data_IF_930018648534
#
_entry.id   IF_930018648534
#
_cell.length_a   1.000
_cell.length_b   1.000
_cell.length_c   1.000
_cell.angle_alpha   90.00
_cell.angle_beta   90.00
_cell.angle_gamma   90.00
#
_symmetry.space_group_name_H-M   'P 1'
#
loop_
_entity.id
_entity.type
_entity.pdbx_description
1 polymer ?
#
# COMPACT_ATOMS: atom_id res chain seq x y z
N UNK A 1 -27.41 5.99 -2.31
CA UNK A 1 -26.23 5.31 -2.06
C UNK A 1 -25.03 6.49 -1.67
N UNK A 2 -24.49 6.39 -0.26
CA UNK A 2 -23.70 7.27 -0.20
C UNK A 2 -22.61 7.18 -0.58
N UNK A 3 -21.55 7.67 -1.24
CA UNK A 3 -20.23 7.64 -1.89
C UNK A 3 -19.32 7.07 -0.94
N UNK A 4 -18.15 6.53 -0.97
CA UNK A 4 -17.29 6.04 0.25
C UNK A 4 -16.54 6.87 0.65
N UNK A 5 -16.13 7.24 1.57
CA UNK A 5 -15.50 8.08 2.14
C UNK A 5 -13.73 7.81 1.77
N UNK A 6 -13.01 8.76 1.60
CA UNK A 6 -11.33 8.19 1.40
C UNK A 6 -10.93 7.85 2.53
N UNK A 7 -10.85 8.33 3.73
CA UNK A 7 -11.05 7.29 5.01
C UNK A 7 -11.25 5.74 4.84
N UNK A 8 -12.92 5.32 4.12
CA UNK A 8 -13.54 4.02 4.55
C UNK A 8 -12.55 2.98 3.28
N UNK A 9 -12.14 3.76 2.42
CA UNK A 9 -11.18 3.66 0.94
C UNK A 9 -9.80 2.40 1.45
N UNK A 10 -9.20 3.36 2.92
CA UNK A 10 -8.19 3.07 2.99
C UNK A 10 -7.64 2.28 4.22
N UNK A 11 -9.26 2.55 5.18
CA UNK A 11 -9.54 1.38 6.15
C UNK A 11 -9.30 -0.15 5.30
N UNK A 12 -10.54 -0.52 3.97
CA UNK A 12 -10.59 -1.46 3.21
C UNK A 12 -9.11 -1.95 2.54
N UNK A 13 -8.27 -1.19 2.46
CA UNK A 13 -6.57 -1.38 1.84
C UNK A 13 -5.75 -1.63 3.24
N UNK A 14 -6.07 -1.28 4.54
CA UNK A 14 -5.40 -1.48 5.68
C UNK A 14 -5.13 -3.10 5.72
N UNK A 15 -3.80 -3.56 5.93
CA UNK A 15 -3.19 -4.78 5.57
C UNK A 15 -2.83 -5.27 4.71
N UNK A 16 -3.58 -5.03 3.24
CA UNK A 16 -3.27 -5.09 2.21
C UNK A 16 -2.02 -4.43 1.72
N UNK A 17 -1.45 -5.18 0.61
CA UNK A 17 0.06 -5.13 -0.13
C UNK A 17 -0.33 -3.71 -1.25
N UNK A 18 -0.20 -2.62 -1.38
CA UNK A 18 -0.69 -1.81 -2.74
C UNK A 18 0.51 -1.14 -2.75
N UNK A 19 0.28 -0.78 -4.08
CA UNK A 19 1.41 -0.01 -4.63
C UNK A 19 0.74 1.79 -4.61
N UNK A 20 1.42 2.58 -4.06
CA UNK A 20 1.16 3.99 -3.71
C UNK A 20 1.86 4.86 -5.12
N UNK A 21 1.44 5.96 -5.46
CA UNK A 21 1.92 7.01 -6.22
C UNK A 21 1.66 8.54 -5.38
N UNK A 22 2.08 9.50 -4.89
CA UNK A 22 2.16 10.76 -4.76
C UNK A 22 1.97 11.56 -5.70
N UNK A 23 1.13 13.10 -5.41
CA UNK A 23 1.56 13.88 -6.41
C UNK A 23 2.51 14.65 -6.80
N UNK A 24 3.39 14.66 -5.37
CA UNK A 24 4.32 15.81 -5.77
C UNK A 24 5.51 15.35 -6.87
N UNK A 25 5.21 14.70 -7.41
CA UNK A 25 6.06 14.58 -8.95
C UNK A 25 7.66 13.17 -8.33
N UNK A 26 7.89 13.18 -7.37
CA UNK A 26 9.00 12.63 -6.87
C UNK A 26 9.35 11.13 -6.64
N UNK A 27 8.02 10.26 -6.31
CA UNK A 27 7.73 9.33 -6.23
C UNK A 27 7.85 7.85 -6.99
N UNK A 28 8.66 7.35 -7.24
CA UNK A 28 8.53 5.72 -7.88
C UNK A 28 7.02 5.20 -6.84
N UNK A 29 6.48 4.58 -8.04
CA UNK A 29 5.32 3.52 -6.78
C UNK A 29 5.98 2.59 -6.20
N UNK A 30 5.65 3.07 -5.05
CA UNK A 30 6.02 2.46 -3.99
C UNK A 30 5.44 1.46 -3.16
N UNK A 31 5.61 0.10 -3.57
CA UNK A 31 5.22 -1.10 -2.58
C UNK A 31 4.87 -1.11 -1.31
N UNK A 32 3.98 -1.23 -0.87
CA UNK A 32 3.63 -1.51 1.02
C UNK A 32 2.52 -1.76 1.93
N UNK A 33 2.19 -1.43 2.95
CA UNK A 33 1.15 -1.78 3.44
C UNK A 33 0.94 -1.09 4.22
N UNK A 34 -0.71 -0.17 4.10
CA UNK A 34 -1.42 0.80 5.17
C UNK A 34 -1.14 0.06 6.44
N UNK A 35 -0.46 0.35 7.62
CA UNK A 35 -0.68 0.05 8.97
C UNK A 35 -1.94 0.52 9.60
N UNK A 36 -2.27 1.47 9.67
CA UNK A 36 -2.92 2.51 10.27
C UNK A 36 -3.52 3.85 9.85
N UNK A 37 -4.79 4.42 9.84
CA UNK A 37 -5.71 4.98 8.83
C UNK A 37 -5.85 5.99 9.80
N UNK A 38 -6.03 7.19 9.78
CA UNK A 38 -6.15 8.68 10.43
C UNK A 38 -7.60 9.72 9.64
N UNK A 39 -8.04 10.20 9.36
CA UNK A 39 -8.52 11.35 9.30
C UNK A 39 -8.10 12.12 7.90
N UNK A 40 -6.76 12.38 8.33
CA UNK A 40 -6.31 13.46 7.08
C UNK A 40 -5.23 12.76 6.35
N UNK A 41 -4.41 11.44 7.09
CA UNK A 41 -3.42 10.93 7.22
C UNK A 41 -3.23 9.38 7.31
N UNK A 42 -2.41 8.52 6.86
CA UNK A 42 -1.80 7.26 7.22
C UNK A 42 -0.54 6.94 7.13
N UNK A 43 -0.42 5.51 8.11
CA UNK A 43 0.91 5.39 8.53
C UNK A 43 0.99 4.33 7.04
N UNK A 44 2.18 3.93 6.12
CA UNK A 44 2.52 3.04 5.17
C UNK A 44 3.66 2.67 5.52
N UNK A 45 3.82 1.43 5.18
CA UNK A 45 5.08 0.20 5.40
C UNK A 45 5.23 -0.03 4.17
N UNK A 46 6.77 0.71 3.68
CA UNK A 46 7.55 0.25 2.39
C UNK A 46 8.07 -0.62 2.68
N UNK A 47 7.38 -1.50 1.65
CA UNK A 47 7.97 -2.69 1.43
C UNK A 47 8.88 -3.05 0.03
N UNK A 48 10.19 -2.90 0.31
CA UNK A 48 11.02 -2.84 -1.29
C UNK A 48 11.31 -4.52 -1.40
N UNK A 49 11.20 -4.67 -2.75
CA UNK A 49 11.01 -5.82 -3.10
C UNK A 49 12.25 -6.41 -3.68
N UNK A 50 13.79 -5.46 -3.32
CA UNK A 50 14.72 -5.84 -3.96
C UNK A 50 16.37 -5.61 -3.27
N UNK A 51 16.23 -5.36 -1.85
CA UNK A 51 17.32 -5.33 -1.55
C UNK A 51 17.11 -6.29 0.31
N UNK A 52 17.68 -7.48 0.44
CA UNK A 52 17.43 -8.15 2.13
C UNK A 52 18.42 -7.46 2.81
N UNK A 53 19.01 -6.06 2.58
CA UNK A 53 19.75 -5.23 3.58
C UNK A 53 18.71 -3.84 3.96
N UNK A 54 17.86 -3.56 3.16
CA UNK A 54 16.82 -1.99 3.20
C UNK A 54 16.59 -2.40 4.50
N UNK A 55 16.21 -1.17 5.44
CA UNK A 55 15.60 -1.19 6.46
C UNK A 55 14.09 -0.70 6.21
N UNK A 56 13.34 -1.54 6.72
CA UNK A 56 11.88 -0.85 6.49
C UNK A 56 11.67 0.41 6.61
N UNK A 57 11.02 1.34 5.25
CA UNK A 57 10.98 2.51 6.19
C UNK A 57 9.41 2.63 6.18
N UNK A 58 9.04 3.28 7.79
CA UNK A 58 7.75 3.84 7.77
C UNK A 58 7.47 5.23 7.23
N UNK A 59 6.44 5.73 6.63
CA UNK A 59 6.25 7.06 5.78
C UNK A 59 5.16 7.65 6.73
N UNK A 60 4.60 8.33 7.00
CA UNK A 60 3.44 9.28 6.96
C UNK A 60 2.71 9.97 5.96
N UNK A 61 1.81 8.85 5.43
CA UNK A 61 1.19 9.92 3.77
C UNK A 61 -0.01 10.62 4.27
N UNK A 62 -0.14 12.05 3.83
CA UNK A 62 -1.36 12.66 3.63
C UNK A 62 -2.13 12.52 2.59
N UNK A 63 -3.56 12.32 2.92
CA UNK A 63 -4.43 11.90 1.87
C UNK A 63 -4.33 13.29 0.72
N UNK A 64 -3.95 14.11 1.18
CA UNK A 64 -3.81 15.33 -0.02
C UNK A 64 -3.24 14.82 -1.19
N UNK A 65 -2.12 13.82 -0.82
CA UNK A 65 -0.91 13.97 -1.60
C UNK A 65 -0.95 12.83 -2.11
N UNK A 66 -2.26 11.87 -1.87
CA UNK A 66 -2.42 10.75 -2.62
C UNK A 66 -2.88 11.04 -4.42
N UNK A 67 -1.43 10.43 -4.95
CA UNK A 67 -2.12 10.70 -6.50
C UNK A 67 -2.89 9.25 -6.97
N UNK A 68 -2.31 8.25 -6.81
CA UNK A 68 -3.08 6.67 -7.13
C UNK A 68 -2.77 5.88 -5.98
N UNK A 69 -3.69 4.93 -5.92
CA UNK A 69 -3.05 3.73 -4.95
C UNK A 69 -3.76 2.62 -5.77
N UNK A 70 -3.02 1.82 -6.07
CA UNK A 70 -3.15 0.37 -6.35
C UNK A 70 -2.76 -0.92 -5.60
N UNK A 71 -4.16 -1.91 -5.52
CA UNK A 71 -4.11 -2.86 -4.71
C UNK A 71 -2.95 -4.04 -5.78
N UNK A 72 -2.11 -4.31 -5.12
CA UNK A 72 -1.20 -4.96 -5.54
C UNK A 72 -1.57 -6.65 -5.89
N UNK A 73 -1.43 -7.13 -7.35
CA UNK A 73 -1.93 -8.24 -7.66
C UNK A 73 -1.64 -9.36 -6.64
N UNK A 74 -2.73 -9.98 -5.85
CA UNK A 74 -2.30 -11.14 -4.85
C UNK A 74 -1.47 -12.35 -5.55
N UNK A 75 -0.28 -12.29 -5.84
CA UNK A 75 0.50 -13.32 -6.43
C UNK A 75 0.06 -14.98 -6.15
N UNK A 76 -0.68 -15.41 -7.02
CA UNK A 76 -1.38 -16.77 -7.75
C UNK A 76 -0.06 -17.29 -7.55
N UNK A 77 -0.02 -17.91 -6.35
CA UNK A 77 1.25 -18.78 -5.87
C UNK A 77 -0.16 -19.66 -6.34
N UNK A 78 -0.21 -20.67 -7.55
CA UNK A 78 -0.26 -21.62 -7.89
C UNK A 78 0.16 -22.50 -6.60
N UNK A 79 -0.20 -23.17 -5.90
CA UNK A 79 0.67 -24.11 -5.23
C UNK A 79 0.53 -25.61 -5.81
N UNK A 80 1.90 -25.41 -6.76
CA UNK A 80 2.35 -26.70 -7.19
C UNK A 80 2.33 -27.90 -6.16
N UNK A 81 1.17 -28.41 -6.65
CA UNK A 81 0.88 -29.95 -5.85
C UNK A 81 2.12 -30.70 -6.48
N UNK A 82 3.01 -30.73 -5.31
CA UNK A 82 4.04 -31.99 -5.69
C UNK A 82 3.10 -33.41 -4.76
N UNK A 83 2.32 -33.89 -5.40
CA UNK A 83 2.09 -35.05 -4.85
C UNK A 83 3.41 -36.29 -4.90
N UNK A 84 3.70 -36.57 -3.68
CA UNK A 84 4.50 -37.60 -3.49
C UNK A 84 3.62 -39.02 -2.46
#
# INVERSE_FOLDING_TARGET
MAEPTTKQLLEKLTGKRIFLSTRCGTFREQGGVIQQVFENFFLFHTVEERSQDETPIRNWVWVDNIGVITEAPRLAVEQLAIER
#
